data_IF_092714896494
#
_entry.id   IF_092714896494
#
_cell.length_a   1.000
_cell.length_b   1.000
_cell.length_c   1.000
_cell.angle_alpha   90.00
_cell.angle_beta   90.00
_cell.angle_gamma   90.00
#
_symmetry.space_group_name_H-M   'P 1'
#
loop_
_entity.id
_entity.type
_entity.pdbx_description
1 polymer ?
#
# COMPACT_ATOMS: atom_id res chain seq x y z
N UNK A 1 -11.61 -21.73 -2.31
CA UNK A 1 -11.75 -21.36 -0.63
C UNK A 1 -12.62 -20.59 -0.65
N UNK A 2 -13.48 -21.13 0.62
CA UNK A 2 -14.46 -20.44 1.55
C UNK A 2 -14.15 -19.78 2.59
N UNK A 3 -13.35 -18.97 2.46
CA UNK A 3 -12.68 -18.47 3.78
C UNK A 3 -13.49 -17.86 4.12
N UNK A 4 -14.18 -17.24 5.37
CA UNK A 4 -15.08 -15.81 5.73
C UNK A 4 -14.51 -15.50 7.20
N UNK A 5 -14.54 -14.12 7.64
CA UNK A 5 -13.93 -14.18 8.86
C UNK A 5 -14.16 -14.91 10.15
N UNK A 6 -14.89 -15.10 10.06
CA UNK A 6 -15.60 -16.43 11.44
C UNK A 6 -14.66 -17.80 11.58
N UNK A 7 -13.60 -17.91 10.11
CA UNK A 7 -12.63 -18.58 10.34
C UNK A 7 -11.27 -18.31 11.12
N UNK A 8 -11.32 -17.12 11.39
CA UNK A 8 -10.03 -16.14 12.15
C UNK A 8 -10.57 -16.48 13.47
N UNK A 9 -9.35 -15.94 14.61
CA UNK A 9 -9.55 -15.52 15.52
C UNK A 9 -10.62 -14.05 15.56
N UNK A 10 -11.74 -14.37 16.99
CA UNK A 10 -12.77 -13.23 17.54
C UNK A 10 -11.00 -11.88 17.81
N UNK A 11 -11.69 -11.04 17.57
CA UNK A 11 -11.25 -9.72 17.09
C UNK A 11 -10.18 -9.16 15.93
N UNK A 12 -9.69 -10.55 14.83
CA UNK A 12 -8.98 -10.07 13.99
C UNK A 12 -9.34 -9.77 13.06
N UNK A 13 -8.47 -8.44 12.58
CA UNK A 13 -8.92 -7.02 12.15
C UNK A 13 -8.59 -7.22 10.43
N UNK A 14 -9.37 -6.92 9.60
CA UNK A 14 -9.32 -6.34 8.15
C UNK A 14 -9.35 -5.28 7.77
N UNK A 15 -8.49 -4.75 6.54
CA UNK A 15 -8.07 -3.34 6.02
C UNK A 15 -7.24 -3.41 5.10
N UNK A 16 -7.19 -2.03 4.60
CA UNK A 16 -6.17 -1.31 3.44
C UNK A 16 -5.54 -0.54 3.79
N UNK A 17 -4.21 -0.79 2.83
CA UNK A 17 -3.20 0.39 3.27
C UNK A 17 -2.63 1.32 2.03
N UNK A 18 -3.69 2.57 1.87
CA UNK A 18 -3.02 2.66 0.58
C UNK A 18 -2.00 3.92 1.42
N UNK A 19 -1.25 4.72 0.38
CA UNK A 19 -0.08 5.60 0.83
C UNK A 19 -0.49 6.60 0.28
N UNK A 20 -0.16 8.36 0.87
CA UNK A 20 -0.65 9.50 0.94
C UNK A 20 0.01 9.81 -0.72
N UNK A 21 1.06 9.38 -0.65
CA UNK A 21 1.84 10.36 -2.20
C UNK A 21 1.29 9.59 -3.16
N UNK A 22 0.80 8.59 -3.22
CA UNK A 22 0.01 7.50 -4.54
C UNK A 22 -1.13 7.80 -4.96
N UNK A 23 -2.45 8.09 -3.55
CA UNK A 23 -3.62 8.23 -3.73
C UNK A 23 -3.97 9.67 -3.90
N UNK A 24 -3.25 10.54 -2.85
CA UNK A 24 -3.57 12.11 -2.53
C UNK A 24 -3.21 12.70 -4.07
N UNK A 25 -2.00 12.18 -4.29
CA UNK A 25 -1.02 13.21 -5.04
C UNK A 25 -0.06 14.15 -4.29
N UNK A 26 0.50 14.86 -4.91
CA UNK A 26 1.35 16.51 -4.27
C UNK A 26 0.91 17.80 -4.96
N UNK A 27 -0.43 17.96 -5.72
CA UNK A 27 -0.93 19.07 -5.85
C UNK A 27 -1.66 19.94 -5.14
N UNK A 28 -2.49 19.54 -4.58
CA UNK A 28 -3.27 20.06 -3.35
C UNK A 28 -3.07 20.89 -2.14
N UNK A 29 -3.71 21.35 -1.66
CA UNK A 29 -3.76 21.29 0.32
C UNK A 29 -1.85 21.50 0.73
N UNK A 30 -1.18 22.72 0.03
CA UNK A 30 0.00 23.40 0.24
C UNK A 30 1.17 22.08 0.71
N UNK A 31 1.43 21.63 -0.13
CA UNK A 31 2.03 20.62 -0.35
C UNK A 31 3.40 21.05 -1.13
N UNK A 32 4.59 21.33 0.00
CA UNK A 32 5.69 21.70 -0.55
C UNK A 32 6.56 20.45 -1.37
N UNK A 33 7.56 20.76 -2.15
CA UNK A 33 8.07 20.07 -2.67
C UNK A 33 9.41 18.97 -2.17
N UNK A 34 8.81 17.31 -2.69
CA UNK A 34 8.96 16.13 -2.48
C UNK A 34 9.97 15.73 -3.50
N UNK A 35 11.16 15.01 -2.83
CA UNK A 35 12.16 14.52 -4.03
C UNK A 35 11.79 13.15 -4.80
N UNK A 36 10.55 13.11 -4.54
CA UNK A 36 9.65 12.15 -4.96
C UNK A 36 8.61 12.86 -6.82
N UNK A 37 8.35 13.61 -6.27
CA UNK A 37 7.88 14.76 -7.48
C UNK A 37 9.18 15.18 -8.37
N UNK A 38 10.58 15.19 -7.87
CA UNK A 38 11.81 15.61 -8.13
C UNK A 38 11.95 14.34 -9.37
N UNK A 39 11.88 12.88 -8.55
CA UNK A 39 12.29 11.60 -9.36
C UNK A 39 11.38 11.55 -10.70
N UNK A 40 10.00 11.64 -9.98
CA UNK A 40 8.99 11.41 -11.28
C UNK A 40 8.97 12.34 -12.50
N UNK A 41 9.65 13.91 -12.60
CA UNK A 41 9.81 14.63 -13.46
C UNK A 41 11.25 14.79 -14.25
N UNK A 42 11.87 13.49 -13.85
CA UNK A 42 12.95 13.38 -14.46
C UNK A 42 12.89 11.98 -14.87
N UNK A 43 12.34 11.26 -15.02
CA UNK A 43 11.96 9.77 -15.30
C UNK A 43 10.89 9.04 -16.42
N UNK A 44 11.83 9.01 -17.88
CA UNK A 44 11.10 8.43 -18.55
C UNK A 44 9.76 7.73 -18.35
N UNK A 45 10.22 6.17 -17.26
CA UNK A 45 8.70 5.22 -16.79
C UNK A 45 7.81 6.44 -15.92
N UNK A 46 8.05 7.58 -15.47
CA UNK A 46 6.92 8.37 -14.98
C UNK A 46 6.64 9.31 -15.28
N UNK A 47 6.06 9.07 -16.83
CA UNK A 47 5.88 10.02 -17.62
C UNK A 47 4.58 10.71 -17.42
N UNK A 48 4.60 11.79 -17.19
CA UNK A 48 3.74 12.74 -16.44
C UNK A 48 4.05 13.00 -14.85
N UNK A 49 4.87 14.43 -14.62
CA UNK A 49 4.78 15.14 -13.50
C UNK A 49 3.40 15.80 -12.75
N UNK A 50 2.46 15.89 -14.35
CA UNK A 50 0.58 16.38 -14.20
C UNK A 50 0.05 15.22 -13.20
N UNK A 51 0.55 14.08 -13.37
CA UNK A 51 -0.35 12.80 -12.66
C UNK A 51 0.26 12.25 -11.38
N UNK A 52 1.55 12.39 -10.62
CA UNK A 52 1.68 12.61 -9.40
C UNK A 52 1.16 13.56 -8.55
N UNK A 53 0.87 14.90 -9.76
CA UNK A 53 0.31 15.61 -8.77
C UNK A 53 -1.10 15.68 -8.21
N UNK A 54 -1.95 14.97 -8.72
CA UNK A 54 -3.84 14.18 -8.42
C UNK A 54 -3.23 13.23 -8.04
N UNK A 55 -2.99 12.06 -8.63
CA UNK A 55 -2.76 10.93 -8.53
C UNK A 55 -4.20 10.16 -8.58
N UNK A 56 -5.19 9.70 -7.50
CA UNK A 56 -6.32 9.24 -7.61
C UNK A 56 -6.87 10.39 -7.15
N UNK A 57 -6.89 11.70 -7.00
CA UNK A 57 -7.77 12.49 -6.15
C UNK A 57 -7.86 11.80 -4.63
N UNK A 58 -7.62 11.22 -3.99
CA UNK A 58 -8.13 10.87 -3.03
C UNK A 58 -8.14 11.94 -1.74
N UNK A 59 -7.36 13.25 -2.01
CA UNK A 59 -7.08 14.11 -1.36
C UNK A 59 -8.71 14.95 -1.33
N UNK A 60 -9.30 15.33 -2.78
CA UNK A 60 -10.73 15.57 -2.95
C UNK A 60 -11.99 14.49 -2.58
N UNK A 61 -11.65 13.48 -2.84
CA UNK A 61 -12.66 12.24 -2.94
C UNK A 61 -12.64 11.21 -1.87
N UNK A 62 -11.72 11.43 -0.65
CA UNK A 62 -11.61 10.62 0.56
C UNK A 62 -12.93 10.02 1.21
N UNK A 63 -13.80 11.21 1.18
CA UNK A 63 -14.97 10.65 1.48
C UNK A 63 -15.64 9.18 0.76
N UNK A 64 -15.55 9.78 -0.48
CA UNK A 64 -16.28 8.35 -1.04
C UNK A 64 -15.34 6.73 -1.02
N UNK A 65 -13.86 7.46 -1.02
CA UNK A 65 -12.86 6.05 -0.68
C UNK A 65 -13.40 5.66 0.87
N UNK A 66 -13.65 6.50 1.54
CA UNK A 66 -13.73 6.20 3.13
C UNK A 66 -14.86 5.20 3.15
N UNK A 67 -16.12 4.96 2.26
CA UNK A 67 -17.19 5.09 2.17
C UNK A 67 -17.40 3.23 1.63
N UNK A 68 -16.39 3.08 0.32
CA UNK A 68 -16.33 1.92 0.05
C UNK A 68 -15.12 1.17 1.26
N UNK A 69 -14.85 1.59 2.16
CA UNK A 69 -13.76 1.27 3.11
C UNK A 69 -15.02 0.73 4.41
N UNK A 70 -16.00 1.26 4.62
CA UNK A 70 -17.16 1.19 5.56
C UNK A 70 -18.32 0.00 4.42
N UNK A 71 -18.74 0.30 3.92
CA UNK A 71 -19.35 -0.89 2.31
C UNK A 71 -18.45 -2.16 2.85
N UNK A 72 -17.52 -2.46 2.72
CA UNK A 72 -16.72 -3.63 3.00
C UNK A 72 -16.75 -3.69 4.44
N UNK A 73 -16.58 -3.33 5.30
CA UNK A 73 -16.81 -3.22 7.03
C UNK A 73 -15.16 -3.54 7.42
N UNK A 74 -14.36 -3.05 6.57
CA UNK A 74 -13.17 -3.18 7.28
C UNK A 74 -12.73 -2.30 8.38
N UNK A 75 -12.24 -2.85 9.43
CA UNK A 75 -11.54 -2.40 10.59
C UNK A 75 -10.78 -1.76 10.71
N UNK A 76 -9.56 -1.78 9.68
CA UNK A 76 -8.25 -1.07 9.41
C UNK A 76 -8.53 -0.18 7.96
N UNK A 77 -8.15 1.09 7.76
CA UNK A 77 -7.50 2.19 7.29
C UNK A 77 -6.30 2.48 7.56
N UNK A 78 -5.25 2.42 6.78
CA UNK A 78 -3.80 2.75 7.53
C UNK A 78 -3.17 3.58 5.84
N UNK A 79 -3.73 5.01 6.40
CA UNK A 79 -2.71 5.79 5.22
C UNK A 79 -0.74 6.91 6.27
N UNK A 80 -0.68 6.71 5.31
CA UNK A 80 0.50 7.52 5.46
C UNK A 80 0.42 8.78 5.62
N UNK A 81 1.01 9.76 6.41
CA UNK A 81 0.92 11.18 6.41
C UNK A 81 1.73 11.21 5.67
N UNK A 82 1.38 12.73 4.60
CA UNK A 82 2.66 13.08 3.61
C UNK A 82 3.19 14.59 4.70
N UNK A 83 4.19 13.90 4.49
CA UNK A 83 5.51 14.96 5.85
C UNK A 83 5.27 16.80 4.82
N UNK A 84 5.25 16.59 3.79
CA UNK A 84 5.52 17.42 2.81
C UNK A 84 3.87 18.69 2.70
N UNK A 85 2.82 17.99 3.05
CA UNK A 85 1.92 19.19 3.92
C UNK A 85 2.21 19.27 5.15
N UNK A 86 2.74 18.83 6.24
CA UNK A 86 2.76 18.92 7.19
C UNK A 86 4.14 20.02 7.76
N UNK A 87 5.15 20.28 6.50
CA UNK A 87 6.43 21.06 6.64
C UNK A 87 6.56 20.90 5.52
N UNK A 88 5.45 21.94 4.70
CA UNK A 88 6.36 22.33 3.27
C UNK A 88 7.56 22.64 3.10
N UNK A 89 8.22 23.82 3.71
CA UNK A 89 9.44 24.20 4.08
C UNK A 89 10.67 23.70 3.98
N UNK A 90 10.08 22.79 4.92
CA UNK A 90 11.16 21.58 5.85
C UNK A 90 11.89 22.02 6.82
N UNK A 91 11.09 23.65 7.56
CA UNK A 91 11.68 23.95 8.37
C UNK A 91 10.64 24.24 9.65
N UNK A 92 9.06 25.04 9.19
CA UNK A 92 8.04 25.22 9.64
C UNK A 92 7.01 24.18 10.11
N UNK A 93 6.27 23.94 10.79
CA UNK A 93 5.15 23.28 10.45
C UNK A 93 4.06 24.32 10.07
N UNK A 94 3.29 23.19 9.00
CA UNK A 94 2.14 24.18 8.58
C UNK A 94 1.16 24.06 9.79
N UNK A 95 0.51 25.38 9.76
CA UNK A 95 -0.12 25.65 10.92
C UNK A 95 -1.38 25.40 10.62
N UNK A 96 -1.98 24.83 9.19
CA UNK A 96 -3.19 24.41 8.88
C UNK A 96 -3.33 22.69 9.26
N UNK A 97 -2.11 22.18 9.12
CA UNK A 97 -2.52 20.76 9.31
C UNK A 97 -2.27 20.21 10.55
N UNK A 98 -0.94 20.23 10.85
CA UNK A 98 0.01 19.80 12.38
C UNK A 98 0.41 20.63 13.10
N UNK A 99 0.83 21.93 13.16
CA UNK A 99 1.53 23.09 14.12
C UNK A 99 0.96 22.88 15.15
N UNK A 100 -0.37 22.81 15.39
CA UNK A 100 -0.73 22.75 16.66
C UNK A 100 -1.12 21.59 17.74
N UNK A 101 -0.18 20.35 17.10
CA UNK A 101 -0.42 19.17 17.39
C UNK A 101 1.24 18.51 17.40
N UNK A 102 2.18 18.99 17.62
CA UNK A 102 3.43 18.86 17.13
C UNK A 102 3.51 19.00 18.96
N UNK A 103 4.22 17.87 19.47
CA UNK A 103 4.61 17.72 20.69
C UNK A 103 5.96 18.52 21.33
N UNK A 104 6.09 19.01 22.08
CA UNK A 104 7.03 19.85 22.57
C UNK A 104 8.82 19.24 22.48
N UNK A 105 9.55 19.72 21.83
CA UNK A 105 10.62 18.78 21.63
C UNK A 105 11.01 18.12 20.67
N UNK A 106 9.65 17.66 19.50
CA UNK A 106 9.84 17.19 18.37
C UNK A 106 10.91 16.82 18.04
N UNK A 107 11.55 17.28 17.99
CA UNK A 107 13.36 17.26 17.00
C UNK A 107 13.98 16.56 18.21
N UNK A 108 14.08 16.21 19.18
CA UNK A 108 14.88 15.46 19.76
C UNK A 108 14.02 14.35 20.31
N UNK A 109 14.07 13.28 19.11
CA UNK A 109 13.55 11.90 18.72
C UNK A 109 14.23 10.63 19.18
N UNK A 110 15.76 11.02 19.99
CA UNK A 110 16.53 9.97 20.11
C UNK A 110 16.41 9.09 20.78
N UNK A 111 15.54 8.67 21.33
CA UNK A 111 15.63 8.36 22.87
C UNK A 111 13.98 7.58 22.70
N UNK A 112 12.90 8.03 21.28
CA UNK A 112 11.71 7.55 21.48
C UNK A 112 12.07 6.31 19.61
N UNK A 113 13.51 6.34 19.63
CA UNK A 113 13.62 5.15 18.46
C UNK A 113 13.95 4.15 19.03
N UNK A 114 14.46 3.86 20.27
CA UNK A 114 14.73 3.03 20.74
C UNK A 114 13.58 2.33 21.83
N UNK A 115 12.32 2.68 21.77
CA UNK A 115 11.13 2.12 22.25
C UNK A 115 10.87 0.83 21.61
N UNK A 116 10.43 -0.42 22.89
CA UNK A 116 9.71 -1.32 22.21
C UNK A 116 8.30 -1.28 21.64
N UNK A 117 8.04 -1.31 20.34
CA UNK A 117 6.89 -1.14 19.62
C UNK A 117 5.94 -2.18 20.19
N UNK A 118 4.49 -2.07 20.76
CA UNK A 118 3.46 -2.74 20.92
C UNK A 118 3.08 -3.35 19.93
N UNK A 119 3.22 -3.45 18.41
CA UNK A 119 2.94 -3.85 17.25
C UNK A 119 3.83 -4.44 16.06
N UNK A 120 4.59 -4.81 15.61
CA UNK A 120 5.20 -5.06 14.40
C UNK A 120 3.90 -5.03 13.24
N UNK A 121 4.04 -3.90 12.13
CA UNK A 121 3.30 -4.34 11.12
C UNK A 121 4.80 -4.53 10.02
N UNK A 122 4.09 -6.02 9.03
CA UNK A 122 4.99 -6.90 8.48
C UNK A 122 4.41 -6.20 6.68
N UNK A 123 5.53 -5.79 5.51
CA UNK A 123 4.68 -6.08 4.74
C UNK A 123 5.63 -6.80 4.04
N UNK A 124 4.65 -8.25 3.06
CA UNK A 124 5.15 -9.05 2.42
C UNK A 124 4.39 -9.22 1.11
N UNK A 125 5.47 -9.19 -0.23
CA UNK A 125 5.02 -9.44 -0.93
C UNK A 125 5.43 -10.55 -1.87
N UNK A 126 6.83 -11.06 -1.75
CA UNK A 126 7.66 -11.97 -2.43
C UNK A 126 8.37 -12.78 -1.29
N UNK A 127 9.23 -13.43 -2.04
CA UNK A 127 10.39 -14.32 -1.40
C UNK A 127 11.75 -14.20 -2.41
N UNK A 128 12.68 -14.53 -1.62
CA UNK A 128 14.09 -14.16 -2.82
C UNK A 128 14.95 -15.28 -2.41
N UNK A 129 15.05 -16.26 -3.40
CA UNK A 129 16.55 -17.15 -3.25
C UNK A 129 17.73 -16.65 -3.02
N UNK A 130 18.48 -16.90 -2.25
CA UNK A 130 19.80 -16.02 -2.27
C UNK A 130 20.74 -16.92 -1.69
N UNK A 131 21.31 -18.61 -2.60
CA UNK A 131 22.33 -18.85 -2.48
C UNK A 131 23.72 -18.47 -2.06
N UNK A 132 24.66 -18.94 -0.90
CA UNK A 132 25.92 -18.63 -0.86
C UNK A 132 26.88 -18.34 -2.45
N UNK A 133 28.07 -17.42 -2.74
CA UNK A 133 28.74 -17.81 -3.50
C UNK A 133 30.45 -17.08 -3.23
N UNK A 134 30.87 -17.69 -4.02
CA UNK A 134 32.39 -17.59 -3.53
C UNK A 134 32.78 -15.77 -3.55
N UNK A 135 33.66 -15.05 -2.68
CA UNK A 135 33.06 -13.81 -2.88
C UNK A 135 33.85 -12.99 -1.30
N UNK A 136 34.07 -11.71 -1.38
CA UNK A 136 34.05 -11.03 -0.32
C UNK A 136 32.41 -11.09 0.62
N UNK A 137 32.10 -10.93 1.63
CA UNK A 137 30.99 -10.62 2.72
C UNK A 137 29.88 -10.05 1.90
N UNK A 138 28.82 -10.12 1.80
CA UNK A 138 28.08 -11.13 2.06
C UNK A 138 28.37 -12.44 1.83
N UNK A 139 29.29 -12.93 0.58
CA UNK A 139 29.50 -13.86 -0.32
C UNK A 139 28.10 -14.74 -0.93
N UNK A 140 27.31 -13.68 -1.61
CA UNK A 140 26.12 -14.47 -1.69
C UNK A 140 25.79 -14.17 -3.23
N UNK A 141 24.90 -15.04 -4.38
CA UNK A 141 24.12 -14.46 -5.57
C UNK A 141 23.12 -14.36 -5.57
N UNK A 142 22.30 -13.68 -5.80
CA UNK A 142 21.11 -13.49 -6.24
C UNK A 142 20.58 -14.18 -7.02
N UNK A 143 19.26 -15.26 -6.72
CA UNK A 143 18.86 -16.07 -8.08
C UNK A 143 18.33 -15.36 -8.96
N UNK A 144 18.66 -15.30 -10.17
CA UNK A 144 17.22 -14.54 -11.11
C UNK A 144 16.43 -15.48 -10.85
N UNK A 145 15.39 -15.22 -11.05
CA UNK A 145 13.98 -15.64 -10.73
C UNK A 145 13.31 -15.81 -12.54
N UNK A 146 13.12 -16.75 -13.29
CA UNK A 146 12.30 -16.56 -14.30
C UNK A 146 11.30 -15.62 -14.21
N UNK A 147 10.45 -15.30 -13.42
CA UNK A 147 9.43 -14.43 -13.45
C UNK A 147 9.76 -12.62 -13.92
N UNK A 148 8.94 -12.03 -14.33
CA UNK A 148 8.95 -10.36 -14.99
C UNK A 148 8.95 -9.86 -13.37
N UNK A 149 10.50 -8.91 -13.39
CA UNK A 149 10.26 -7.87 -12.06
C UNK A 149 10.15 -6.36 -12.52
N UNK A 150 9.35 -5.85 -11.37
CA UNK A 150 9.46 -4.11 -11.64
C UNK A 150 10.64 -3.96 -11.50
N UNK A 151 10.72 -2.28 -12.31
CA UNK A 151 12.04 -1.67 -12.20
C UNK A 151 12.73 -1.72 -10.71
N UNK A 152 11.84 -2.14 -9.23
CA UNK A 152 12.64 -2.25 -8.16
C UNK A 152 13.17 -3.46 -7.32
N UNK A 153 13.15 -4.14 -8.62
CA UNK A 153 13.42 -5.76 -8.54
C UNK A 153 12.40 -6.86 -8.00
N UNK A 154 11.30 -6.49 -7.57
CA UNK A 154 9.97 -6.90 -7.19
C UNK A 154 9.94 -8.00 -7.95
N UNK A 155 9.72 -9.01 -7.80
CA UNK A 155 8.74 -10.63 -8.73
C UNK A 155 7.67 -10.21 -8.47
N UNK A 156 7.10 -9.78 -9.86
CA UNK A 156 5.36 -9.61 -10.18
C UNK A 156 5.08 -11.12 -9.82
N UNK A 157 4.34 -11.48 -8.69
CA UNK A 157 3.76 -12.45 -8.36
C UNK A 157 1.98 -12.18 -8.08
N UNK A 158 1.16 -12.63 -8.09
CA UNK A 158 0.95 -14.02 -9.22
C UNK A 158 0.90 -13.68 -10.78
N UNK A 159 2.05 -13.47 -11.39
CA UNK A 159 1.73 -13.61 -13.08
C UNK A 159 1.33 -12.35 -13.68
N UNK A 160 1.05 -11.26 -13.34
CA UNK A 160 -0.05 -10.36 -14.04
C UNK A 160 0.37 -9.22 -13.46
N UNK A 161 1.15 -8.33 -12.81
CA UNK A 161 1.75 -7.01 -12.83
C UNK A 161 2.31 -6.88 -14.49
N UNK A 162 1.51 -7.13 -15.32
CA UNK A 162 2.05 -6.17 -16.43
C UNK A 162 1.50 -4.97 -16.69
N UNK A 163 2.21 -4.28 -17.29
CA UNK A 163 1.96 -2.93 -18.14
C UNK A 163 0.26 -3.05 -18.97
N UNK A 164 -1.07 -2.88 -18.12
CA UNK A 164 -1.91 -3.02 -18.69
C UNK A 164 -2.58 -4.42 -17.92
N UNK A 165 -3.55 -4.50 -17.23
CA UNK A 165 -4.76 -5.09 -17.02
C UNK A 165 -4.36 -6.94 -15.81
N UNK A 166 -3.83 -6.45 -14.63
CA UNK A 166 -3.99 -7.44 -14.21
C UNK A 166 -5.68 -7.71 -14.51
N UNK A 167 -5.35 -9.20 -14.32
CA UNK A 167 -6.94 -9.79 -14.41
C UNK A 167 -7.29 -9.88 -13.08
N UNK A 168 -8.17 -9.77 -12.73
CA UNK A 168 -9.00 -10.02 -11.22
C UNK A 168 -9.39 -11.36 -10.78
N UNK A 169 -9.58 -12.48 -11.30
CA UNK A 169 -9.16 -13.77 -10.69
C UNK A 169 -7.96 -14.42 -10.53
N UNK A 170 -7.10 -13.41 -10.59
CA UNK A 170 -5.17 -13.53 -10.49
C UNK A 170 -5.12 -13.04 -9.03
N UNK A 171 -6.08 -11.90 -8.55
CA UNK A 171 -6.03 -11.01 -7.41
C UNK A 171 -6.71 -11.81 -6.22
N UNK A 172 -7.37 -12.45 -6.92
CA UNK A 172 -8.86 -13.03 -5.90
C UNK A 172 -7.60 -14.38 -5.55
N UNK A 173 -6.94 -15.15 -6.48
CA UNK A 173 -6.28 -16.54 -6.10
C UNK A 173 -4.85 -16.01 -4.95
N UNK A 174 -4.36 -14.78 -5.90
CA UNK A 174 -3.31 -14.28 -4.42
C UNK A 174 -4.01 -13.99 -3.33
N UNK A 175 -4.91 -13.51 -3.17
CA UNK A 175 -5.53 -13.38 -1.53
C UNK A 175 -6.03 -14.31 -0.86
N UNK A 176 -6.70 -15.40 -1.83
CA UNK A 176 -6.53 -16.66 -1.39
C UNK A 176 -5.57 -17.66 -0.53
N UNK A 177 -4.46 -17.23 -1.29
CA UNK A 177 -3.28 -18.35 -1.09
C UNK A 177 -2.56 -17.54 -0.02
N UNK A 178 -2.38 -15.72 0.24
CA UNK A 178 -2.02 -15.38 1.55
C UNK A 178 -2.95 -15.68 2.74
N UNK A 179 -4.52 -15.68 2.53
CA UNK A 179 -5.05 -15.81 3.69
C UNK A 179 -4.89 -17.85 3.89
N UNK A 180 -4.54 -17.85 3.31
CA UNK A 180 -4.08 -19.58 3.88
C UNK A 180 -2.81 -19.48 4.53
N UNK A 181 -1.82 -18.59 4.44
CA UNK A 181 -0.78 -18.67 4.88
C UNK A 181 -1.01 -18.31 6.05
N UNK A 182 -1.96 -17.05 6.34
CA UNK A 182 -2.73 -16.29 7.54
C UNK A 182 -2.65 -16.94 8.64
N UNK A 183 -3.87 -18.23 7.87
CA UNK A 183 -4.58 -19.41 8.70
C UNK A 183 -3.08 -20.23 9.07
N UNK A 184 -2.44 -20.68 8.56
CA UNK A 184 -1.05 -21.77 8.83
C UNK A 184 -0.16 -20.59 9.77
N UNK A 185 -0.28 -19.49 9.80
CA UNK A 185 0.48 -18.87 10.86
C UNK A 185 -0.03 -19.09 12.02
N UNK A 186 -1.29 -18.80 12.19
CA UNK A 186 -2.10 -18.75 13.32
C UNK A 186 -2.32 -20.00 13.71
N UNK A 187 -2.27 -20.99 13.43
CA UNK A 187 -2.52 -22.72 13.70
C UNK A 187 -1.28 -23.00 14.23
N UNK A 188 0.08 -22.11 13.63
CA UNK A 188 1.45 -22.51 14.08
C UNK A 188 1.76 -21.80 15.24
N UNK A 189 1.01 -21.01 15.77
CA UNK A 189 0.96 -20.39 17.32
C UNK A 189 1.36 -18.69 17.15
N UNK A 190 1.16 -18.14 15.63
CA UNK A 190 1.95 -16.93 15.53
C UNK A 190 0.62 -16.19 15.63
N UNK A 191 1.10 -14.47 17.06
CA UNK A 191 -0.12 -13.77 17.52
C UNK A 191 -0.51 -12.89 16.34
N UNK A 192 -1.02 -13.47 15.09
CA UNK A 192 -1.52 -12.68 14.21
C UNK A 192 -2.82 -11.97 14.30
N UNK A 193 -2.51 -10.49 14.20
CA UNK A 193 -4.12 -10.03 14.85
C UNK A 193 -4.83 -9.23 13.40
N UNK A 194 -4.06 -9.21 12.41
CA UNK A 194 -4.73 -8.88 11.22
C UNK A 194 -4.22 -8.85 10.15
N UNK A 195 -4.66 -8.91 8.77
CA UNK A 195 -4.49 -9.06 7.35
C UNK A 195 -5.17 -7.64 7.07
N UNK A 196 -4.26 -6.73 6.27
CA UNK A 196 -4.17 -5.51 5.81
C UNK A 196 -4.12 -5.36 4.43
N UNK A 197 -4.60 -5.11 3.10
CA UNK A 197 -4.76 -4.92 2.21
C UNK A 197 -3.61 -3.86 1.20
N UNK A 198 -3.20 -4.47 0.28
CA UNK A 198 -2.37 -3.62 -0.74
C UNK A 198 -2.64 -3.31 -1.78
N UNK A 199 -3.78 -2.91 -2.40
CA UNK A 199 -4.31 -1.12 -2.34
C UNK A 199 -5.45 -1.05 -2.50
N UNK A 200 -6.45 -0.48 -1.74
CA UNK A 200 -7.58 -0.14 -2.11
C UNK A 200 -8.03 0.01 -3.27
N UNK A 201 -7.50 0.74 -3.91
CA UNK A 201 -7.69 1.42 -5.02
C UNK A 201 -6.47 1.41 -5.81
N UNK A 202 -6.71 1.40 -7.23
CA UNK A 202 -5.74 1.28 -8.59
C UNK A 202 -5.10 3.00 -7.58
N UNK A 203 -3.14 2.94 -7.94
CA UNK A 203 -2.82 4.10 -7.79
C UNK A 203 -1.58 4.53 -8.51
N UNK A 204 -1.18 5.45 -8.34
CA UNK A 204 0.32 6.30 -8.68
C UNK A 204 1.38 5.56 -8.41
N UNK A 205 1.59 4.35 -8.90
CA UNK A 205 2.15 3.70 -8.68
C UNK A 205 3.55 3.60 -8.99
N UNK A 206 4.13 4.42 -8.04
CA UNK A 206 5.88 4.74 -8.00
C UNK A 206 6.53 4.87 -9.60
N UNK A 207 7.44 3.96 -9.99
CA UNK A 207 8.11 4.07 -11.38
C UNK A 207 7.29 3.62 -12.68
N UNK A 208 5.94 3.03 -11.81
CA UNK A 208 4.88 2.15 -12.83
C UNK A 208 3.75 4.10 -13.33
N UNK A 209 4.18 4.98 -12.50
CA UNK A 209 2.81 6.27 -12.59
C UNK A 209 1.65 5.51 -12.85
N UNK A 210 0.61 6.18 -13.29
CA UNK A 210 -0.68 5.71 -13.47
C UNK A 210 -0.72 4.79 -14.31
N UNK A 211 -0.11 3.72 -14.76
CA UNK A 211 -0.65 2.49 -15.26
C UNK A 211 -0.33 1.45 -14.48
N UNK A 212 -0.13 1.36 -13.36
CA UNK A 212 -0.20 0.33 -12.27
C UNK A 212 -1.63 0.14 -11.81
N UNK A 213 -2.03 -1.00 -11.56
CA UNK A 213 -3.18 -1.27 -11.58
C UNK A 213 -3.19 -2.46 -10.16
N UNK A 214 -2.99 -2.11 -8.75
CA UNK A 214 -2.57 -2.84 -8.04
C UNK A 214 -3.87 -2.89 -6.66
N UNK A 215 -5.01 -1.68 -7.05
CA UNK A 215 -5.76 -1.63 -6.25
C UNK A 215 -7.07 -2.93 -6.29
N UNK A 216 -8.09 -3.08 -4.98
CA UNK A 216 -9.35 -3.53 -5.29
C UNK A 216 -10.70 -2.23 -6.04
N UNK A 217 -10.08 -1.72 -6.16
CA UNK A 217 -11.52 -0.55 -6.89
C UNK A 217 -10.51 0.40 -7.99
N UNK A 218 -11.09 0.08 -9.01
CA UNK A 218 -10.43 0.88 -10.66
C UNK A 218 -10.84 2.20 -10.59
N UNK A 219 -9.56 3.55 -10.34
CA UNK A 219 -10.13 4.67 -10.43
C UNK A 219 -10.15 5.60 -11.55
N UNK A 220 -11.09 5.58 -12.19
CA UNK A 220 -11.24 6.38 -13.93
C UNK A 220 -10.66 8.07 -13.29
N UNK A 221 -9.28 8.18 -13.82
CA UNK A 221 -8.26 9.38 -14.18
C UNK A 221 -8.75 10.19 -14.70
N UNK A 222 -10.02 10.40 -15.35
CA UNK A 222 -11.06 11.33 -15.82
C UNK A 222 -12.21 12.07 -15.61
N UNK A 223 -12.77 10.69 -14.20
CA UNK A 223 -13.88 11.08 -14.24
C UNK A 223 -13.91 11.15 -12.49
N UNK A 224 -13.07 10.68 -12.02
CA UNK A 224 -12.98 10.41 -10.54
C UNK A 224 -13.83 9.01 -10.06
N UNK A 225 -14.30 8.65 -11.16
CA UNK A 225 -15.40 7.25 -10.62
C UNK A 225 -13.95 6.46 -10.61
N UNK A 226 -15.18 5.89 -8.74
CA UNK A 226 -14.55 4.45 -8.36
C UNK A 226 -15.40 2.84 -8.61
N UNK A 227 -14.72 2.12 -9.38
CA UNK A 227 -15.44 1.24 -9.68
C UNK A 227 -14.81 0.16 -9.18
N UNK A 228 -15.70 -0.72 -7.83
CA UNK A 228 -15.22 -1.98 -7.38
C UNK A 228 -15.07 -3.08 -8.39
N UNK A 229 -13.57 -4.29 -8.18
CA UNK A 229 -13.15 -4.94 -8.65
C UNK A 229 -14.06 -6.12 -7.93
N UNK A 230 -14.17 -7.15 -8.88
CA UNK A 230 -14.32 -8.58 -8.30
C UNK A 230 -13.41 -8.96 -6.97
N UNK A 231 -12.21 -8.45 -6.97
CA UNK A 231 -11.54 -8.53 -5.61
C UNK A 231 -11.78 -8.02 -4.67
N UNK A 232 -12.23 -6.86 -5.02
CA UNK A 232 -12.66 -5.86 -3.89
C UNK A 232 -14.31 -6.33 -3.55
N UNK A 233 -15.16 -7.09 -4.07
CA UNK A 233 -16.34 -7.76 -3.98
C UNK A 233 -15.91 -8.90 -2.98
N UNK A 234 -15.17 -10.00 -3.68
CA UNK A 234 -14.25 -10.83 -2.60
C UNK A 234 -13.86 -10.81 -1.11
N UNK A 235 -13.16 -9.77 -1.39
CA UNK A 235 -12.17 -9.53 0.38
C UNK A 235 -13.97 -9.01 0.66
N UNK A 236 -14.89 -8.02 0.24
CA UNK A 236 -15.74 -7.62 1.08
C UNK A 236 -17.11 -8.57 1.83
N UNK A 237 -16.78 -9.86 1.05
CA UNK A 237 -17.60 -11.12 1.18
C UNK A 237 -16.95 -11.82 2.12
N UNK A 238 -15.44 -12.01 2.40
CA UNK A 238 -14.61 -12.93 3.46
C UNK A 238 -14.92 -11.75 4.87
N UNK A 239 -14.79 -10.60 4.70
CA UNK A 239 -14.81 -9.49 6.24
C UNK A 239 -16.22 -9.76 6.40
N UNK A 240 -17.60 -9.49 5.78
CA UNK A 240 -18.85 -9.25 6.07
C UNK A 240 -19.53 -10.50 6.86
N UNK A 241 -18.76 -11.75 6.38
CA UNK A 241 -18.91 -13.58 6.61
C UNK A 241 -20.05 -13.66 5.57
N UNK A 242 -20.31 -13.16 5.11
CA UNK A 242 -21.33 -13.63 3.72
C UNK A 242 -20.53 -14.64 2.60
N UNK A 243 -21.49 -15.91 2.61
CA UNK A 243 -20.94 -16.61 1.93
C UNK A 243 -21.86 -16.07 0.44
#
# INVERSE_FOLDING_TARGET
MDLARTDLPEGFLFGTTPSAYLVEGHGAGGAGPCERGSVAATQDSCAGAAAGGVACDHYQEFEADLDLVATARFDLYRLSISWTRVMPDRAVPNPDVRGPFMPAGWQDNTGTIAASPDRLGVNSYTHYRVPPARGPWPGNRAVPRPRPKTEMGLEIAPDRMVEGEERDDDRIGCLATHLDAVQGAIAAGVPLRGYAIWSLMDDYHWVFGSTGRVGRVNVDLGTRARTPKAAYQRMAQIVRGSA
#
